data_IF_121253650542
#
_entry.id   IF_121253650542
#
_cell.length_a   1.000
_cell.length_b   1.000
_cell.length_c   1.000
_cell.angle_alpha   90.00
_cell.angle_beta   90.00
_cell.angle_gamma   90.00
#
_symmetry.space_group_name_H-M   'P 1'
#
loop_
_entity.id
_entity.type
_entity.pdbx_description
1 polymer ?
#
# COMPACT_ATOMS: atom_id res chain seq x y z
N UNK A 1 -2.84 25.51 -14.20
CA UNK A 1 -3.54 24.94 -13.39
C UNK A 1 -4.41 24.57 -13.04
N UNK A 2 -5.21 23.23 -13.48
CA UNK A 2 -5.99 22.69 -13.56
C UNK A 2 -6.61 22.67 -12.21
N UNK A 3 -7.61 23.02 -12.05
CA UNK A 3 -8.76 22.84 -10.71
C UNK A 3 -9.50 21.66 -11.22
N UNK A 4 -9.21 20.19 -10.94
CA UNK A 4 -10.84 19.32 -10.74
C UNK A 4 -11.57 19.43 -9.77
N UNK A 5 -12.75 19.98 -10.12
CA UNK A 5 -13.46 19.81 -8.48
C UNK A 5 -13.76 18.07 -8.35
N UNK A 6 -13.77 16.89 -7.45
CA UNK A 6 -14.01 15.75 -7.45
C UNK A 6 -15.26 15.92 -6.81
N UNK A 7 -16.32 15.64 -7.42
CA UNK A 7 -17.83 15.56 -6.75
C UNK A 7 -17.98 14.14 -5.94
N UNK A 8 -18.51 13.97 -4.61
CA UNK A 8 -18.55 12.36 -4.23
C UNK A 8 -19.98 12.77 -4.13
N UNK A 9 -20.29 11.41 -5.08
CA UNK A 9 -22.22 11.11 -4.83
C UNK A 9 -22.27 9.97 -3.69
N UNK A 10 -23.10 10.45 -2.54
CA UNK A 10 -23.41 9.42 -1.72
C UNK A 10 -24.79 9.22 -2.21
N UNK A 11 -24.65 7.71 -2.06
CA UNK A 11 -26.14 6.88 -2.13
C UNK A 11 -26.94 7.14 -1.54
N UNK A 12 -28.62 7.69 -1.83
CA UNK A 12 -29.35 7.72 -0.95
C UNK A 12 -29.83 6.51 -0.41
N UNK A 13 -29.58 6.05 0.88
CA UNK A 13 -29.98 4.94 1.73
C UNK A 13 -31.23 4.96 2.10
N UNK A 14 -32.36 4.45 1.01
CA UNK A 14 -33.63 4.11 1.72
C UNK A 14 -33.72 2.64 2.56
N UNK A 15 -33.77 3.29 4.11
CA UNK A 15 -33.95 2.54 5.02
C UNK A 15 -35.31 1.56 4.95
N UNK A 16 -35.55 0.54 5.91
CA UNK A 16 -36.91 -0.32 5.62
C UNK A 16 -38.19 0.43 6.08
N UNK A 17 -39.17 0.12 5.15
CA UNK A 17 -40.58 1.03 5.74
C UNK A 17 -40.79 0.44 7.53
N UNK A 18 -41.54 1.20 7.74
CA UNK A 18 -41.64 1.08 9.33
C UNK A 18 -43.17 0.07 9.37
N UNK A 19 -42.63 -0.67 10.55
CA UNK A 19 -43.53 -1.75 11.11
C UNK A 19 -44.78 -1.04 12.12
N UNK A 20 -46.53 -1.43 11.99
CA UNK A 20 -46.52 -0.47 12.54
C UNK A 20 -47.06 -1.15 14.43
N UNK A 21 -46.80 0.01 14.71
CA UNK A 21 -46.69 -0.26 16.67
C UNK A 21 -47.79 -1.10 17.30
N UNK A 22 -48.11 -1.18 18.49
CA UNK A 22 -49.37 -1.81 19.31
C UNK A 22 -49.69 -0.72 20.12
N UNK A 23 -50.79 -0.18 20.37
CA UNK A 23 -50.66 0.74 21.42
C UNK A 23 -50.76 0.12 22.96
N UNK A 24 -49.29 0.74 23.50
CA UNK A 24 -49.28 0.53 25.32
C UNK A 24 -47.42 0.36 25.44
N UNK A 25 -46.78 1.34 24.62
CA UNK A 25 -45.66 1.66 24.41
C UNK A 25 -45.44 2.69 25.11
N UNK A 26 -45.24 3.00 26.50
CA UNK A 26 -45.05 4.49 27.23
C UNK A 26 -43.19 4.70 26.18
N UNK A 27 -43.35 6.07 25.61
CA UNK A 27 -42.64 6.71 24.64
C UNK A 27 -41.43 6.88 25.80
N UNK A 28 -40.02 6.24 26.15
CA UNK A 28 -38.67 6.60 26.17
C UNK A 28 -38.53 7.51 25.01
N UNK A 29 -38.47 8.71 25.28
CA UNK A 29 -37.66 9.93 24.62
C UNK A 29 -36.44 8.93 23.49
N UNK A 30 -36.71 8.82 22.33
CA UNK A 30 -35.40 8.36 21.59
C UNK A 30 -34.52 9.64 21.45
N UNK A 31 -33.05 9.33 22.46
CA UNK A 31 -31.96 10.47 22.33
C UNK A 31 -32.12 10.63 20.71
N UNK A 32 -32.53 11.64 20.11
CA UNK A 32 -31.90 12.01 18.72
C UNK A 32 -30.17 11.97 18.59
N UNK A 33 -29.80 11.13 17.59
CA UNK A 33 -28.58 11.31 17.19
C UNK A 33 -28.08 12.10 16.73
N UNK A 34 -27.20 13.17 17.33
CA UNK A 34 -26.27 13.94 16.79
C UNK A 34 -25.71 14.05 15.79
N UNK A 35 -26.26 13.95 14.65
CA UNK A 35 -25.27 13.68 13.22
C UNK A 35 -24.26 15.19 13.21
N UNK A 36 -23.70 15.27 14.22
CA UNK A 36 -22.68 16.09 13.60
C UNK A 36 -21.44 15.96 12.57
N UNK A 37 -21.73 17.10 11.91
CA UNK A 37 -21.06 17.03 10.35
C UNK A 37 -19.78 17.92 10.93
N UNK A 38 -18.19 16.96 10.89
CA UNK A 38 -17.14 17.92 11.26
C UNK A 38 -16.66 18.46 9.95
N UNK A 39 -17.36 19.86 9.52
CA UNK A 39 -16.84 20.59 8.78
C UNK A 39 -15.45 21.05 8.38
N UNK A 40 -14.72 20.60 9.63
CA UNK A 40 -13.67 21.51 9.65
C UNK A 40 -12.45 20.41 10.11
N UNK A 41 -12.22 19.55 9.31
CA UNK A 41 -11.67 18.67 9.69
C UNK A 41 -10.24 18.84 9.27
N UNK A 42 -9.17 19.81 10.31
CA UNK A 42 -7.61 20.24 10.15
C UNK A 42 -6.90 19.22 9.91
N UNK A 43 -7.02 18.25 8.92
CA UNK A 43 -6.27 17.17 8.54
C UNK A 43 -5.12 17.80 7.68
N UNK A 44 -4.24 18.65 8.03
CA UNK A 44 -2.97 19.06 7.57
C UNK A 44 -2.69 17.39 6.26
N UNK A 45 -2.60 17.79 5.20
CA UNK A 45 -2.54 16.43 4.12
C UNK A 45 -1.14 16.51 3.85
N UNK A 46 -0.92 15.19 4.04
CA UNK A 46 0.48 14.78 4.35
C UNK A 46 0.94 14.04 2.94
N UNK A 47 2.20 14.63 2.67
CA UNK A 47 2.42 14.28 0.79
C UNK A 47 2.43 12.83 0.61
N UNK A 48 2.21 12.15 0.04
CA UNK A 48 2.55 10.88 -0.60
C UNK A 48 4.09 10.49 -0.42
N UNK A 49 4.60 9.53 0.37
CA UNK A 49 5.67 9.16 0.31
C UNK A 49 6.43 8.44 -1.21
N UNK A 50 7.32 8.71 -1.78
CA UNK A 50 7.43 7.77 -3.03
C UNK A 50 6.93 6.39 -2.58
N UNK A 51 6.39 5.74 -3.91
CA UNK A 51 6.22 4.43 -3.50
C UNK A 51 7.20 3.56 -3.75
N UNK A 52 7.62 2.54 -2.67
CA UNK A 52 8.88 1.97 -2.84
C UNK A 52 8.70 0.83 -3.36
N UNK A 53 8.92 -0.11 -3.81
CA UNK A 53 8.87 -1.45 -4.97
C UNK A 53 9.83 -2.26 -4.24
N UNK A 54 9.72 -3.86 -4.01
CA UNK A 54 10.52 -4.86 -3.87
C UNK A 54 10.56 -5.91 -5.08
N UNK A 55 11.90 -6.30 -5.04
CA UNK A 55 11.91 -7.42 -6.15
C UNK A 55 12.44 -8.37 -5.15
N UNK A 56 11.96 -9.89 -4.75
CA UNK A 56 11.86 -11.59 -3.95
C UNK A 56 12.43 -12.08 -4.86
N UNK A 57 14.09 -12.19 -4.64
CA UNK A 57 15.09 -12.90 -5.35
C UNK A 57 14.93 -14.26 -4.53
N UNK A 58 14.81 -15.50 -4.87
CA UNK A 58 14.71 -16.77 -4.06
C UNK A 58 15.47 -17.87 -4.84
N UNK A 59 15.73 -19.11 -4.41
CA UNK A 59 16.22 -20.22 -5.03
C UNK A 59 17.42 -19.70 -5.05
N UNK A 60 18.11 -18.79 -4.37
CA UNK A 60 19.92 -18.32 -4.63
C UNK A 60 20.86 -19.34 -3.94
N UNK A 61 22.02 -19.81 -4.10
CA UNK A 61 22.67 -20.36 -3.45
C UNK A 61 22.96 -19.35 -1.91
N UNK A 62 23.12 -20.53 -1.18
CA UNK A 62 23.28 -20.61 0.46
C UNK A 62 24.24 -19.38 0.57
N UNK A 63 25.34 -19.65 -0.06
CA UNK A 63 26.91 -18.38 0.18
C UNK A 63 26.55 -17.33 -0.73
N UNK A 64 25.35 -17.16 -1.54
CA UNK A 64 25.34 -16.10 -2.06
C UNK A 64 24.86 -14.84 -0.74
N UNK A 65 25.52 -13.76 -1.21
CA UNK A 65 25.60 -12.78 -0.05
C UNK A 65 24.68 -11.16 -0.91
N UNK A 66 24.56 -10.56 0.39
CA UNK A 66 23.67 -9.66 0.09
C UNK A 66 24.55 -7.87 -0.87
N UNK A 67 26.07 -8.17 -1.12
CA UNK A 67 26.67 -7.69 -1.89
C UNK A 67 26.74 -8.21 -3.35
N UNK A 68 26.84 -9.25 -3.28
CA UNK A 68 26.99 -10.09 -5.22
C UNK A 68 25.78 -9.27 -5.57
N UNK A 69 24.37 -9.55 -5.13
CA UNK A 69 23.28 -8.73 -5.50
C UNK A 69 22.87 -7.69 -5.16
N UNK A 70 23.40 -6.78 -4.74
CA UNK A 70 23.32 -5.58 -5.04
C UNK A 70 24.89 -5.06 -6.05
N UNK A 71 26.13 -5.62 -6.52
CA UNK A 71 26.68 -5.86 -7.74
C UNK A 71 25.73 -5.67 -8.54
N UNK A 72 24.81 -7.12 -9.07
CA UNK A 72 24.09 -7.02 -10.11
C UNK A 72 23.26 -6.39 -10.14
N UNK A 73 22.21 -5.65 -9.41
CA UNK A 73 21.45 -5.05 -9.74
C UNK A 73 22.35 -3.66 -9.94
N UNK A 74 22.85 -3.27 -9.65
CA UNK A 74 23.56 -2.22 -9.80
C UNK A 74 24.46 -1.91 -11.06
N UNK A 75 25.25 -2.87 -11.64
CA UNK A 75 25.19 -2.74 -12.74
C UNK A 75 23.89 -1.93 -14.00
N UNK A 76 22.36 -2.39 -12.99
CA UNK A 76 21.50 -2.47 -14.09
C UNK A 76 20.94 -0.64 -13.89
N UNK A 77 20.62 -0.50 -12.39
CA UNK A 77 20.35 0.76 -12.05
C UNK A 77 20.88 1.07 -10.88
N UNK A 78 21.27 2.22 -11.17
CA UNK A 78 22.25 3.06 -10.15
C UNK A 78 20.83 3.81 -9.57
N UNK A 79 20.34 3.32 -8.46
CA UNK A 79 19.34 3.45 -7.24
C UNK A 79 20.17 3.42 -5.99
N UNK A 80 20.49 4.96 -5.57
CA UNK A 80 21.33 5.24 -3.94
C UNK A 80 19.95 4.75 -2.73
N UNK A 81 18.71 4.84 -3.14
CA UNK A 81 17.71 4.15 -2.11
C UNK A 81 17.44 2.74 -2.22
N UNK A 82 18.67 1.75 -2.84
CA UNK A 82 18.40 0.72 -2.73
C UNK A 82 18.79 -0.59 -1.54
N UNK A 83 18.05 -1.35 -1.24
CA UNK A 83 18.19 -1.76 0.23
C UNK A 83 17.92 -3.24 0.07
N UNK A 84 19.10 -3.91 0.00
CA UNK A 84 18.98 -5.29 -0.11
C UNK A 84 19.00 -6.29 1.42
N UNK A 85 18.55 -6.94 1.89
CA UNK A 85 18.33 -7.91 3.06
C UNK A 85 18.38 -9.22 2.84
N UNK A 86 19.41 -9.78 3.78
CA UNK A 86 19.11 -11.61 3.64
C UNK A 86 18.19 -11.98 4.63
N UNK A 87 17.34 -12.45 4.37
CA UNK A 87 16.19 -12.89 5.39
C UNK A 87 16.96 -14.36 5.91
N UNK A 88 16.14 -15.06 6.88
CA UNK A 88 16.67 -16.22 7.90
C UNK A 88 15.56 -17.46 6.88
N UNK A 89 16.09 -17.95 5.98
CA UNK A 89 15.72 -19.00 5.49
C UNK A 89 15.41 -19.95 6.40
N UNK A 90 13.93 -20.91 6.28
CA UNK A 90 13.79 -22.15 7.56
C UNK A 90 15.15 -23.43 6.55
N UNK A 91 15.26 -23.30 5.41
CA UNK A 91 16.04 -24.16 4.59
C UNK A 91 17.13 -23.65 4.66
N UNK A 92 18.77 -24.59 4.38
CA UNK A 92 19.97 -23.96 4.52
C UNK A 92 20.25 -24.13 3.00
N UNK A 93 19.43 -24.94 2.24
CA UNK A 93 19.56 -25.33 0.60
C UNK A 93 19.43 -24.26 -0.01
N UNK A 94 19.04 -22.71 0.83
CA UNK A 94 18.65 -21.55 -0.24
C UNK A 94 18.94 -20.07 0.52
N UNK A 95 19.43 -19.25 0.02
CA UNK A 95 18.86 -18.24 0.70
C UNK A 95 17.66 -17.20 -0.18
N UNK A 96 17.06 -16.28 0.37
CA UNK A 96 16.24 -15.14 -0.02
C UNK A 96 16.70 -13.89 0.10
N UNK A 97 16.93 -13.03 -0.99
CA UNK A 97 17.25 -12.20 -0.71
C UNK A 97 16.07 -10.89 -1.14
N UNK A 98 15.04 -9.91 -0.45
CA UNK A 98 15.19 -9.04 -0.84
C UNK A 98 15.37 -8.01 -1.13
N UNK A 99 15.01 -7.22 -2.49
CA UNK A 99 15.27 -6.01 -2.90
C UNK A 99 14.97 -4.99 -3.39
N UNK A 100 14.87 -3.78 -1.97
CA UNK A 100 13.86 -2.76 -1.94
C UNK A 100 14.25 -1.80 -2.84
N UNK A 101 13.52 -1.13 -3.94
CA UNK A 101 13.62 0.24 -5.03
C UNK A 101 12.68 0.80 -4.91
N UNK A 102 13.19 2.40 -5.89
CA UNK A 102 12.22 2.99 -6.23
C UNK A 102 11.39 2.57 -7.18
N UNK A 103 9.90 3.02 -7.16
CA UNK A 103 8.97 2.60 -8.65
C UNK A 103 9.12 2.64 -9.78
N UNK A 104 10.47 3.75 -10.06
CA UNK A 104 11.15 3.68 -11.52
C UNK A 104 12.18 2.92 -11.77
N UNK A 105 13.42 2.38 -10.89
CA UNK A 105 13.98 1.62 -11.00
C UNK A 105 13.55 0.31 -10.90
N UNK A 106 12.44 -0.09 -10.38
CA UNK A 106 11.93 -1.60 -10.74
C UNK A 106 11.24 -1.58 -11.78
N UNK A 107 10.78 -0.58 -12.82
CA UNK A 107 10.33 -1.25 -14.24
C UNK A 107 11.79 -1.53 -14.92
N UNK A 108 12.90 -0.97 -14.68
CA UNK A 108 14.01 -1.22 -15.49
C UNK A 108 14.46 -2.65 -14.83
N UNK A 109 14.62 -3.01 -13.75
CA UNK A 109 14.94 -4.50 -13.00
C UNK A 109 13.98 -5.38 -12.88
N UNK A 110 12.53 -5.27 -13.52
CA UNK A 110 11.71 -6.03 -13.59
C UNK A 110 11.83 -6.04 -15.88
N UNK A 111 12.42 -5.68 -16.30
CA UNK A 111 12.37 -5.62 -17.69
C UNK A 111 13.26 -6.74 -18.22
N UNK A 112 13.06 -8.24 -18.90
CA UNK A 112 14.25 -9.08 -19.25
C UNK A 112 15.25 -8.49 -20.05
N UNK A 113 15.14 -7.74 -21.07
CA UNK A 113 16.06 -7.46 -21.57
C UNK A 113 17.37 -6.36 -20.79
N UNK A 114 17.32 -5.92 -19.71
CA UNK A 114 18.04 -5.29 -18.68
C UNK A 114 19.13 -6.07 -17.85
N UNK A 115 19.15 -7.25 -18.42
CA UNK A 115 19.95 -8.40 -17.83
C UNK A 115 20.28 -8.93 -19.31
N UNK A 116 21.73 -8.48 -19.65
CA UNK A 116 21.97 -8.65 -21.29
C UNK A 116 22.16 -10.08 -21.55
N UNK A 117 20.99 -10.91 -22.30
CA UNK A 117 21.24 -11.87 -22.82
C UNK A 117 21.71 -12.61 -24.18
#
# INVERSE_FOLDING_TARGET
MCRGKVRIFRPQQTGPPPLKRRPGDTHRPVREVAVGANTSSAITSVPRRPARKALFVSRLHPDTSVPDVLGLVNSVVTDESAVCTRLKSKYPSYAILPHHTSADSFAALNDAASFGA
#
